data_IF_218616418817
#
_entry.id   IF_218616418817
#
_cell.length_a   1.000
_cell.length_b   1.000
_cell.length_c   1.000
_cell.angle_alpha   90.00
_cell.angle_beta   90.00
_cell.angle_gamma   90.00
#
_symmetry.space_group_name_H-M   'P 1'
#
loop_
_entity.id
_entity.type
_entity.pdbx_description
1 polymer ?
#
# COMPACT_ATOMS: atom_id res chain seq x y z
N UNK A 1 -11.92 -23.62 49.25
CA UNK A 1 -12.36 -23.96 47.84
C UNK A 1 -11.54 -24.45 47.09
N UNK A 2 -11.87 -25.86 46.15
CA UNK A 2 -10.99 -26.38 45.52
C UNK A 2 -11.27 -26.01 44.26
N UNK A 3 -9.69 -25.74 43.62
CA UNK A 3 -9.26 -25.52 42.37
C UNK A 3 -9.93 -26.59 41.34
N UNK A 4 -10.76 -26.28 40.29
CA UNK A 4 -11.58 -27.32 39.50
C UNK A 4 -10.23 -27.26 38.00
N UNK A 5 -9.73 -28.52 38.24
CA UNK A 5 -8.92 -28.32 37.07
C UNK A 5 -9.96 -29.14 35.86
N UNK A 6 -9.53 -28.36 34.34
CA UNK A 6 -10.04 -28.43 33.35
C UNK A 6 -9.60 -29.52 33.01
N UNK A 7 -10.86 -30.66 32.45
CA UNK A 7 -10.96 -31.84 31.85
C UNK A 7 -9.93 -31.72 30.52
N UNK A 8 -8.74 -32.91 30.11
CA UNK A 8 -8.33 -32.56 28.50
C UNK A 8 -9.19 -34.22 28.27
N UNK A 9 -10.08 -33.21 27.28
CA UNK A 9 -10.94 -34.48 26.32
C UNK A 9 -9.70 -34.23 25.10
N UNK A 10 -9.04 -35.72 25.02
CA UNK A 10 -8.49 -36.53 24.32
C UNK A 10 -9.11 -36.83 22.69
N UNK A 11 -9.54 -35.99 21.84
CA UNK A 11 -10.28 -36.51 20.62
C UNK A 11 -8.80 -36.98 19.79
N UNK A 12 -9.18 -38.14 19.30
CA UNK A 12 -8.54 -37.94 18.01
C UNK A 12 -7.74 -37.73 16.67
N UNK A 13 -6.45 -38.14 16.02
CA UNK A 13 -6.06 -37.63 14.99
C UNK A 13 -7.23 -37.90 13.84
N UNK A 14 -7.81 -37.11 13.16
CA UNK A 14 -8.64 -37.32 11.88
C UNK A 14 -7.22 -37.06 11.10
N UNK A 15 -6.70 -38.25 10.39
CA UNK A 15 -6.47 -38.20 9.06
C UNK A 15 -6.96 -37.26 8.13
N UNK A 16 -6.42 -36.08 7.86
CA UNK A 16 -6.58 -35.12 6.93
C UNK A 16 -6.33 -35.73 5.81
N UNK A 17 -7.44 -36.56 5.05
CA UNK A 17 -7.52 -36.74 3.23
C UNK A 17 -7.00 -35.75 2.39
N UNK A 18 -5.63 -36.74 2.28
CA UNK A 18 -4.42 -35.53 1.12
C UNK A 18 -5.34 -36.00 -0.12
N UNK A 19 -6.58 -35.22 -0.29
CA UNK A 19 -7.00 -34.74 -1.94
C UNK A 19 -7.36 -33.88 -2.03
N UNK A 20 -6.34 -32.86 -1.44
CA UNK A 20 -6.35 -31.33 -2.39
C UNK A 20 -5.42 -31.66 -3.36
N UNK A 21 -5.55 -31.54 -4.66
CA UNK A 21 -4.59 -31.72 -5.86
C UNK A 21 -3.44 -30.21 -5.44
N UNK A 22 -1.93 -30.77 -5.18
CA UNK A 22 -0.67 -30.11 -5.24
C UNK A 22 -0.93 -28.80 -6.70
N UNK A 23 -1.27 -29.13 -7.34
CA UNK A 23 -1.64 -28.20 -8.81
C UNK A 23 -2.03 -26.91 -8.55
N UNK A 24 -3.35 -26.54 -7.58
CA UNK A 24 -4.01 -25.53 -7.79
C UNK A 24 -3.79 -23.94 -7.29
N UNK A 25 -2.60 -24.66 -5.95
CA UNK A 25 -1.86 -23.92 -5.48
C UNK A 25 -0.79 -22.88 -5.73
N UNK A 26 -0.22 -23.77 -6.80
CA UNK A 26 1.22 -23.37 -7.82
C UNK A 26 0.12 -23.07 -8.78
N UNK A 27 -1.06 -23.10 -9.58
CA UNK A 27 -1.90 -22.37 -10.44
C UNK A 27 -2.23 -21.44 -9.77
N UNK A 28 -2.83 -21.01 -8.78
CA UNK A 28 -3.30 -19.35 -8.17
C UNK A 28 -1.92 -18.31 -7.96
N UNK A 29 -0.98 -18.97 -7.64
CA UNK A 29 0.23 -17.94 -7.42
C UNK A 29 1.14 -17.72 -8.60
N UNK A 30 1.12 -18.89 -9.87
CA UNK A 30 1.83 -18.70 -10.88
C UNK A 30 0.72 -17.04 -11.39
N UNK A 31 -0.85 -17.23 -11.66
CA UNK A 31 -1.47 -16.16 -12.24
C UNK A 31 -1.70 -14.89 -11.28
N UNK A 32 -1.50 -14.76 -10.42
CA UNK A 32 -1.19 -13.64 -9.48
C UNK A 32 0.21 -12.91 -9.80
N UNK A 33 1.33 -13.82 -9.88
CA UNK A 33 2.63 -13.28 -10.44
C UNK A 33 2.36 -12.36 -11.97
N UNK A 34 1.91 -13.34 -12.70
CA UNK A 34 1.93 -13.51 -14.08
C UNK A 34 0.89 -11.78 -14.06
N UNK A 35 0.07 -11.27 -13.51
CA UNK A 35 -0.77 -10.68 -13.05
C UNK A 35 0.00 -9.26 -12.98
N UNK A 36 1.00 -9.68 -11.90
CA UNK A 36 1.59 -8.57 -11.48
C UNK A 36 3.17 -8.03 -12.40
N UNK A 37 3.74 -8.77 -12.57
CA UNK A 37 4.59 -8.72 -13.74
C UNK A 37 3.74 -7.92 -15.47
N UNK A 38 2.87 -8.42 -15.50
CA UNK A 38 1.64 -7.09 -16.51
C UNK A 38 1.64 -6.09 -16.12
N UNK A 39 1.37 -5.81 -15.28
CA UNK A 39 0.67 -4.66 -13.65
C UNK A 39 2.03 -3.58 -13.99
N UNK A 40 3.13 -4.28 -13.58
CA UNK A 40 4.48 -4.05 -13.30
C UNK A 40 4.82 -2.95 -14.61
N UNK A 41 4.88 -3.92 -15.77
CA UNK A 41 5.00 -3.57 -17.54
C UNK A 41 4.52 -2.32 -17.61
N UNK A 42 2.97 -2.41 -18.01
CA UNK A 42 2.06 -1.81 -18.17
C UNK A 42 2.88 -0.27 -17.33
N UNK A 43 2.71 -0.25 -16.24
CA UNK A 43 3.48 0.92 -15.05
C UNK A 43 4.66 1.46 -15.48
N UNK A 44 5.72 0.61 -15.86
CA UNK A 44 7.23 0.92 -16.26
C UNK A 44 7.04 1.81 -17.43
N UNK A 45 6.02 1.00 -18.73
CA UNK A 45 5.97 1.12 -19.99
C UNK A 45 5.00 3.35 -19.91
N UNK A 46 3.90 2.66 -19.22
CA UNK A 46 3.16 4.44 -19.01
C UNK A 46 4.08 5.40 -18.08
N UNK A 47 5.13 5.18 -17.17
CA UNK A 47 5.68 5.97 -16.68
C UNK A 47 7.29 6.44 -17.25
N UNK A 48 7.49 5.37 -18.16
CA UNK A 48 8.76 5.90 -19.43
C UNK A 48 7.84 6.67 -20.46
N UNK A 49 6.68 6.70 -20.98
CA UNK A 49 6.25 7.68 -21.57
C UNK A 49 5.51 8.87 -21.38
N UNK A 50 5.12 8.83 -19.63
CA UNK A 50 5.06 10.57 -18.81
C UNK A 50 6.31 10.82 -18.96
N UNK A 51 7.21 10.21 -18.39
CA UNK A 51 8.98 10.73 -18.22
C UNK A 51 9.13 11.58 -19.69
N UNK A 52 9.40 10.56 -20.87
CA UNK A 52 9.51 11.51 -22.01
C UNK A 52 8.76 12.47 -22.49
N UNK A 53 7.46 12.34 -22.07
CA UNK A 53 6.22 13.83 -22.56
C UNK A 53 6.39 14.60 -21.46
N UNK A 54 7.10 14.44 -20.28
CA UNK A 54 7.34 15.80 -19.14
C UNK A 54 8.39 16.41 -19.75
N UNK A 55 9.61 15.68 -19.94
CA UNK A 55 10.94 16.39 -20.64
C UNK A 55 10.65 16.92 -21.80
N UNK A 56 9.94 16.77 -22.87
CA UNK A 56 9.26 17.61 -24.20
C UNK A 56 8.22 18.70 -23.57
N UNK A 57 8.20 18.70 -23.00
CA UNK A 57 6.91 19.87 -22.71
C UNK A 57 7.23 20.93 -21.28
N UNK A 58 8.53 21.15 -21.30
CA UNK A 58 9.28 21.89 -19.77
C UNK A 58 8.10 22.80 -19.41
N UNK A 59 7.43 22.68 -18.19
CA UNK A 59 6.48 23.33 -17.86
C UNK A 59 7.64 25.00 -17.59
N UNK A 60 7.62 26.41 -17.78
CA UNK A 60 7.95 27.11 -17.21
C UNK A 60 7.45 27.50 -15.84
N UNK A 61 8.26 26.93 -14.95
CA UNK A 61 8.29 26.92 -13.32
C UNK A 61 9.22 28.25 -12.74
N UNK A 62 8.22 29.31 -12.76
CA UNK A 62 9.34 30.51 -12.47
C UNK A 62 10.04 30.80 -11.07
N UNK A 63 9.88 29.75 -10.87
CA UNK A 63 10.64 29.59 -9.52
C UNK A 63 12.01 28.41 -9.26
N UNK A 64 13.15 28.53 -9.10
CA UNK A 64 14.20 27.42 -8.90
C UNK A 64 14.23 26.53 -7.62
N UNK A 65 13.20 26.89 -6.87
CA UNK A 65 12.89 25.96 -6.09
C UNK A 65 11.36 24.36 -6.43
N UNK A 66 11.10 25.61 -7.28
CA UNK A 66 9.98 24.79 -7.94
C UNK A 66 10.63 23.51 -9.17
N UNK A 67 11.72 23.87 -9.78
CA UNK A 67 12.49 23.07 -10.79
C UNK A 67 13.11 22.14 -10.09
N UNK A 68 13.79 22.19 -8.78
CA UNK A 68 14.81 21.02 -8.25
C UNK A 68 12.72 20.12 -7.37
N UNK A 69 11.95 20.80 -7.08
CA UNK A 69 10.71 19.91 -6.98
C UNK A 69 10.37 18.84 -7.82
N UNK A 70 10.33 19.54 -9.16
CA UNK A 70 9.56 18.91 -10.33
C UNK A 70 10.41 17.23 -10.67
N UNK A 71 11.75 17.43 -10.07
CA UNK A 71 12.28 16.27 -10.61
C UNK A 71 12.42 15.05 -9.37
N UNK A 72 11.94 15.37 -8.56
CA UNK A 72 11.80 13.86 -6.96
C UNK A 72 10.60 13.84 -7.08
N UNK A 73 9.23 14.59 -7.26
CA UNK A 73 8.48 14.39 -6.98
C UNK A 73 7.65 13.14 -7.88
N UNK A 74 8.10 13.13 -9.25
CA UNK A 74 8.06 11.80 -9.98
C UNK A 74 8.66 10.44 -9.81
N UNK A 75 9.81 10.59 -9.14
CA UNK A 75 10.57 9.63 -8.25
C UNK A 75 9.74 8.90 -7.50
N UNK A 76 9.20 9.83 -6.56
CA UNK A 76 8.62 9.10 -5.37
C UNK A 76 6.97 8.51 -5.66
N UNK A 77 6.04 9.09 -6.50
CA UNK A 77 5.36 8.83 -7.16
C UNK A 77 5.58 6.72 -7.68
N UNK A 78 6.32 7.11 -8.56
CA UNK A 78 7.04 5.57 -9.45
C UNK A 78 7.61 4.81 -7.78
N UNK A 79 7.97 4.86 -6.99
CA UNK A 79 8.73 4.04 -5.31
C UNK A 79 7.34 3.79 -5.10
N UNK A 80 6.62 4.96 -4.77
CA UNK A 80 4.67 4.41 -3.99
C UNK A 80 4.20 3.33 -4.51
N UNK A 81 4.51 3.98 -6.00
CA UNK A 81 3.35 2.82 -7.02
C UNK A 81 3.54 1.14 -6.74
N UNK A 82 5.01 1.28 -6.99
CA UNK A 82 5.67 0.07 -7.07
C UNK A 82 5.66 -0.65 -5.45
N UNK A 83 5.72 -0.22 -4.70
CA UNK A 83 5.43 -0.40 -3.18
C UNK A 83 3.77 -0.91 -3.48
N UNK A 84 3.18 -0.41 -3.36
CA UNK A 84 1.31 -0.16 -3.86
C UNK A 84 1.11 -1.47 -4.07
N UNK A 85 1.66 -1.83 -5.23
CA UNK A 85 1.34 -3.24 -6.34
C UNK A 85 2.30 -4.39 -5.55
N UNK A 86 2.83 -4.13 -4.85
CA UNK A 86 3.61 -5.29 -4.06
C UNK A 86 2.91 -5.74 -2.77
N UNK A 87 1.99 -4.63 -1.96
CA UNK A 87 1.26 -4.89 -1.18
C UNK A 87 0.00 -5.71 -1.69
N UNK A 88 -0.60 -5.00 -2.67
CA UNK A 88 -1.77 -5.63 -3.49
C UNK A 88 -1.76 -7.27 -3.43
N UNK A 89 -0.39 -7.26 -4.29
CA UNK A 89 0.12 -8.81 -4.33
C UNK A 89 -0.25 -9.76 -3.43
N UNK A 90 0.75 -9.20 -1.79
CA UNK A 90 0.51 -10.07 -1.16
C UNK A 90 -0.71 -10.19 -0.34
N UNK A 91 -1.61 -9.18 -0.34
CA UNK A 91 -2.66 -8.85 0.32
C UNK A 91 -3.68 -9.95 -0.53
N UNK A 92 -3.58 -9.94 -1.91
CA UNK A 92 -4.68 -11.15 -2.54
C UNK A 92 -4.14 -11.95 -2.69
N UNK A 93 -3.10 -12.30 -2.56
CA UNK A 93 -2.39 -13.89 -2.54
C UNK A 93 -2.79 -14.45 -1.11
N UNK A 94 -2.99 -13.83 -0.03
CA UNK A 94 -3.51 -14.00 1.72
C UNK A 94 -4.46 -14.54 1.62
N UNK A 95 -5.10 -13.42 0.91
CA UNK A 95 -6.83 -13.69 0.90
C UNK A 95 -7.26 -15.04 0.17
N UNK A 96 -6.89 -15.10 -1.40
CA UNK A 96 -6.90 -16.42 -1.72
C UNK A 96 -6.84 -17.95 -1.30
N UNK A 97 -5.43 -17.52 -0.26
CA UNK A 97 -5.06 -19.01 0.29
C UNK A 97 -6.04 -19.07 1.23
N UNK A 98 -6.77 -17.74 2.03
CA UNK A 98 -7.82 -18.17 3.24
C UNK A 98 -9.23 -18.67 2.30
N UNK A 99 -9.24 -18.66 1.75
CA UNK A 99 -10.87 -19.01 0.90
C UNK A 99 -10.18 -20.81 0.56
N UNK A 100 -9.01 -21.05 0.42
CA UNK A 100 -8.78 -22.68 0.11
C UNK A 100 -8.41 -23.34 1.32
N UNK A 101 -7.81 -23.12 2.06
CA UNK A 101 -7.37 -23.37 3.16
C UNK A 101 -8.72 -23.09 4.16
N UNK A 102 -9.46 -24.33 4.59
CA UNK A 102 -10.40 -24.71 5.72
C UNK A 102 -10.01 -23.79 7.29
N UNK A 103 -8.60 -23.65 7.46
CA UNK A 103 -8.17 -22.93 8.91
C UNK A 103 -8.31 -21.91 8.53
N UNK A 104 -9.48 -21.10 8.88
CA UNK A 104 -9.69 -19.60 8.42
C UNK A 104 -8.95 -18.84 9.96
N UNK A 105 -7.68 -17.92 9.68
CA UNK A 105 -7.25 -17.10 10.41
C UNK A 105 -8.63 -16.38 11.34
N UNK A 106 -8.07 -15.49 12.69
CA UNK A 106 -8.83 -15.22 13.73
C UNK A 106 -9.61 -13.96 12.43
N UNK A 107 -10.87 -13.49 12.62
CA UNK A 107 -11.74 -12.65 12.05
C UNK A 107 -10.99 -11.30 11.53
N UNK A 108 -10.29 -10.68 12.52
CA UNK A 108 -9.72 -9.51 12.93
C UNK A 108 -8.27 -9.56 11.63
N UNK A 109 -7.42 -10.94 11.22
CA UNK A 109 -6.65 -10.74 10.39
C UNK A 109 -6.97 -10.93 8.96
N UNK A 110 -8.52 -11.37 9.12
CA UNK A 110 -8.66 -11.45 7.32
C UNK A 110 -9.08 -10.05 7.61
N UNK A 111 -9.95 -9.56 8.26
CA UNK A 111 -10.36 -7.88 7.97
C UNK A 111 -9.43 -6.77 7.89
N UNK A 112 -8.47 -7.17 8.50
CA UNK A 112 -6.96 -6.50 8.23
C UNK A 112 -6.88 -6.44 6.80
N UNK A 113 -6.24 -7.73 6.50
CA UNK A 113 -5.94 -7.87 5.26
C UNK A 113 -6.95 -7.37 3.76
N UNK A 114 -7.82 -7.18 4.09
CA UNK A 114 -8.98 -6.71 3.01
C UNK A 114 -9.10 -5.49 3.32
N UNK A 115 -8.61 -4.98 4.50
CA UNK A 115 -8.51 -3.15 4.37
C UNK A 115 -7.37 -3.12 3.85
N UNK A 116 -5.93 -3.72 4.47
CA UNK A 116 -4.99 -3.41 3.15
C UNK A 116 -5.17 -4.02 2.01
N UNK A 117 -5.48 -4.70 1.43
CA UNK A 117 -6.37 -4.57 -0.14
C UNK A 117 -7.20 -3.51 -0.73
N UNK A 118 -7.94 -2.97 -0.03
CA UNK A 118 -8.72 -1.64 -0.40
C UNK A 118 -8.05 -0.88 -0.75
N UNK A 119 -7.13 -0.39 0.60
CA UNK A 119 -6.43 0.94 0.42
C UNK A 119 -4.81 0.85 -0.33
N UNK A 120 -4.55 -0.80 -0.84
CA UNK A 120 -3.94 -0.70 -1.92
C UNK A 120 -4.42 -0.15 -2.99
N UNK A 121 -5.06 -0.57 -3.34
CA UNK A 121 -6.50 -0.43 -5.06
C UNK A 121 -6.89 1.15 -4.52
N UNK A 122 -7.00 1.44 -4.30
CA UNK A 122 -7.54 3.01 -3.63
C UNK A 122 -6.02 3.76 -3.98
N UNK A 123 -5.22 3.48 -3.43
CA UNK A 123 -3.66 4.07 -3.47
C UNK A 123 -3.18 4.28 -5.16
N UNK A 124 -3.47 2.91 -5.66
CA UNK A 124 -3.16 2.70 -7.01
C UNK A 124 -3.72 3.44 -7.62
N UNK A 125 -5.06 3.51 -7.63
CA UNK A 125 -6.02 4.30 -8.57
C UNK A 125 -5.75 5.76 -8.82
N UNK A 126 -5.68 6.28 -7.56
CA UNK A 126 -6.25 7.80 -7.12
C UNK A 126 -4.50 8.32 -7.00
N UNK A 127 -3.30 7.45 -7.12
CA UNK A 127 -2.01 7.99 -7.58
C UNK A 127 -1.53 8.01 -8.71
N UNK A 128 -2.55 6.77 -9.90
CA UNK A 128 -2.49 7.24 -11.25
C UNK A 128 -3.72 8.09 -11.56
N UNK A 129 -4.34 8.34 -11.19
CA UNK A 129 -5.10 9.40 -11.32
C UNK A 129 -4.60 10.80 -11.26
N UNK A 130 -4.00 11.06 -10.24
CA UNK A 130 -3.25 11.80 -10.01
C UNK A 130 -1.83 12.41 -11.05
N UNK A 131 -1.32 11.24 -10.76
CA UNK A 131 0.08 11.30 -11.79
C UNK A 131 -0.49 11.51 -13.25
N UNK A 132 -1.56 11.32 -13.70
CA UNK A 132 -1.91 11.01 -15.22
C UNK A 132 -2.48 13.05 -14.93
N UNK A 133 -3.31 12.80 -14.64
CA UNK A 133 -3.64 14.73 -14.08
C UNK A 133 -2.43 16.24 -14.24
N UNK A 134 -1.13 15.35 -13.48
CA UNK A 134 -0.47 16.66 -13.11
C UNK A 134 0.75 16.31 -14.59
N UNK A 135 0.90 14.96 -15.24
CA UNK A 135 1.68 15.09 -16.34
C UNK A 135 1.06 15.93 -17.97
N UNK A 136 -0.91 15.45 -17.86
CA UNK A 136 -1.31 16.03 -19.08
C UNK A 136 -1.34 17.48 -18.70
N UNK A 137 -0.98 18.17 -20.18
CA UNK A 137 -0.68 19.59 -19.97
C UNK A 137 -1.99 20.69 -20.06
N UNK A 138 -3.13 20.38 -20.46
CA UNK A 138 -4.69 20.82 -20.23
C UNK A 138 -5.23 20.33 -18.93
N UNK A 139 -4.99 19.34 -18.67
CA UNK A 139 -5.85 18.89 -17.58
C UNK A 139 -5.18 19.38 -15.66
N UNK A 140 -3.68 20.06 -15.73
CA UNK A 140 -3.13 20.44 -14.72
C UNK A 140 -3.51 21.73 -14.51
N UNK A 141 -4.35 22.81 -15.39
CA UNK A 141 -5.13 23.75 -15.19
C UNK A 141 -6.13 23.84 -14.30
N UNK A 142 -6.72 22.32 -14.09
CA UNK A 142 -8.24 22.13 -13.02
C UNK A 142 -7.85 22.29 -12.13
N UNK A 143 -8.63 22.70 -11.23
CA UNK A 143 -8.52 22.79 -9.74
C UNK A 143 -8.23 21.59 -8.83
N UNK A 144 -8.72 20.47 -9.61
CA UNK A 144 -8.19 18.94 -8.96
C UNK A 144 -7.00 19.01 -9.55
N UNK A 145 -5.78 19.21 -9.96
CA UNK A 145 -4.58 19.46 -9.80
C UNK A 145 -4.21 20.33 -8.77
N UNK A 146 -4.46 20.93 -8.38
CA UNK A 146 -3.83 21.88 -7.10
C UNK A 146 -3.48 21.11 -5.69
N UNK A 147 -2.40 21.81 -5.41
CA UNK A 147 -2.14 21.38 -4.23
C UNK A 147 -2.68 21.18 -3.06
N UNK A 148 -3.34 21.72 -2.91
CA UNK A 148 -4.69 21.22 -1.87
C UNK A 148 -5.48 20.42 -1.93
N UNK A 149 -5.78 19.46 -3.20
CA UNK A 149 -6.17 18.07 -3.04
C UNK A 149 -5.33 17.13 -3.48
N UNK A 150 -4.27 17.70 -3.63
CA UNK A 150 -3.38 16.54 -3.48
C UNK A 150 -2.68 16.36 -1.99
N UNK A 151 -2.88 17.49 -1.34
CA UNK A 151 -2.54 17.34 0.18
C UNK A 151 -4.04 16.63 0.93
N UNK A 152 -5.50 16.75 0.70
CA UNK A 152 -6.43 15.91 1.46
C UNK A 152 -6.29 14.75 0.90
N UNK A 153 -5.76 14.26 -0.47
CA UNK A 153 -6.06 12.63 -1.09
C UNK A 153 -4.98 11.92 -0.05
N UNK A 154 -3.48 13.11 -0.06
CA UNK A 154 -2.25 12.28 0.92
C UNK A 154 -2.91 12.01 2.66
N UNK A 155 -3.72 12.52 3.20
CA UNK A 155 -4.00 12.41 4.39
C UNK A 155 -5.49 11.83 4.47
N UNK A 156 -6.58 11.36 3.36
CA UNK A 156 -6.90 10.34 3.58
C UNK A 156 -6.29 9.34 3.53
N UNK A 157 -5.39 9.09 2.30
CA UNK A 157 -4.72 7.60 2.51
C UNK A 157 -3.85 7.63 3.21
N UNK A 158 -3.43 8.21 4.23
CA UNK A 158 -2.96 8.19 5.53
C UNK A 158 -3.76 7.59 6.30
N UNK A 159 -4.39 7.87 5.90
CA UNK A 159 -5.61 7.71 7.68
C UNK A 159 -5.91 5.94 7.18
N UNK A 160 -6.01 5.55 5.80
CA UNK A 160 -6.56 4.30 5.65
C UNK A 160 -5.45 3.18 6.09
N UNK A 161 -4.04 3.85 5.79
CA UNK A 161 -2.62 2.60 6.11
C UNK A 161 -2.56 2.78 7.71
N UNK A 162 -3.05 3.81 8.40
CA UNK A 162 -2.37 3.97 9.59
C UNK A 162 -4.11 2.79 10.50
N UNK A 163 -5.35 2.92 9.70
CA UNK A 163 -6.59 2.11 10.05
C UNK A 163 -6.17 0.48 9.85
N UNK A 164 -5.13 0.06 8.48
CA UNK A 164 -4.39 -0.92 8.12
C UNK A 164 -3.71 -1.74 9.54
N UNK A 165 -2.39 -0.87 9.68
CA UNK A 165 -1.84 -1.22 10.63
C UNK A 165 -2.19 -1.80 12.10
N UNK A 166 -3.10 -0.20 12.62
CA UNK A 166 -3.69 -0.56 13.93
C UNK A 166 -4.83 -1.89 13.95
N UNK A 167 -5.56 -2.11 13.40
CA UNK A 167 -5.77 -3.40 12.96
C UNK A 167 -4.96 -4.41 12.94
N UNK A 168 -4.15 -4.61 12.14
CA UNK A 168 -3.11 -5.88 12.17
C UNK A 168 -2.14 -5.93 13.37
N UNK A 169 -2.21 -4.96 13.34
CA UNK A 169 -1.42 -4.67 15.00
C UNK A 169 -1.80 -5.35 16.10
N UNK A 170 -2.91 -5.15 16.46
CA UNK A 170 -4.28 -6.17 17.51
C UNK A 170 -3.98 -7.40 18.10
N UNK A 171 -3.45 -7.88 16.05
CA UNK A 171 -3.38 -9.35 16.22
C UNK A 171 -2.35 -9.96 16.15
N UNK A 172 -1.17 -8.98 15.56
CA UNK A 172 0.02 -9.47 15.05
C UNK A 172 0.71 -8.15 15.63
N UNK A 173 0.73 -8.82 16.69
CA UNK A 173 2.25 -7.70 17.40
C UNK A 173 3.75 -7.89 16.97
N UNK A 174 3.92 -6.71 16.01
CA UNK A 174 5.74 -6.97 15.31
C UNK A 174 6.24 -6.46 16.54
N UNK A 175 6.21 -6.27 18.13
CA UNK A 175 6.95 -6.05 18.77
C UNK A 175 7.71 -7.12 19.61
N UNK A 176 6.52 -8.11 19.48
CA UNK A 176 6.91 -9.41 20.35
C UNK A 176 8.24 -10.41 20.07
N UNK A 177 9.37 -10.73 20.64
CA UNK A 177 10.06 -11.66 20.11
C UNK A 177 10.34 -13.13 20.20
N UNK A 178 9.41 -13.50 21.44
CA UNK A 178 9.20 -14.35 21.75
C UNK A 178 8.08 -15.43 20.88
N UNK A 179 7.23 -14.45 20.05
CA UNK A 179 6.22 -15.58 19.21
C UNK A 179 5.09 -14.43 18.77
N UNK A 180 5.45 -14.35 17.44
CA UNK A 180 5.05 -13.03 16.73
C UNK A 180 3.63 -13.41 16.30
N UNK A 181 3.81 -15.29 16.28
CA UNK A 181 2.46 -15.53 15.73
C UNK A 181 2.08 -17.07 16.26
N UNK A 182 1.65 -17.01 17.54
CA UNK A 182 0.93 -18.15 17.94
C UNK A 182 -0.76 -18.45 17.02
N UNK A 183 -0.02 -19.39 16.01
CA UNK A 183 -1.18 -19.80 15.28
C UNK A 183 -1.87 -19.54 14.10
N UNK A 184 -1.21 -18.69 13.45
CA UNK A 184 -0.86 -18.06 12.36
C UNK A 184 0.25 -19.22 11.23
N UNK A 185 -1.34 -19.40 10.12
CA UNK A 185 -0.39 -20.56 9.27
C UNK A 185 0.66 -19.81 8.20
N UNK A 186 0.22 -18.21 8.12
CA UNK A 186 1.21 -17.66 6.69
C UNK A 186 1.96 -16.29 7.57
N UNK A 187 2.60 -16.91 8.89
CA UNK A 187 3.43 -15.29 9.32
C UNK A 187 3.95 -14.52 8.71
N UNK A 188 5.40 -15.19 8.09
CA UNK A 188 6.28 -14.26 7.25
C UNK A 188 5.72 -13.36 6.76
N UNK A 189 4.46 -14.02 5.16
CA UNK A 189 3.73 -13.04 4.38
C UNK A 189 3.17 -12.17 5.65
N UNK A 190 2.37 -12.05 6.14
CA UNK A 190 1.87 -11.53 7.19
C UNK A 190 2.53 -10.58 7.95
N UNK A 191 3.75 -10.42 8.28
CA UNK A 191 4.61 -9.91 8.59
C UNK A 191 4.78 -8.99 7.92
N UNK A 192 5.59 -9.50 6.27
CA UNK A 192 5.66 -8.80 5.06
C UNK A 192 4.61 -7.28 4.49
N UNK A 193 3.16 -7.67 4.58
CA UNK A 193 2.47 -6.90 4.40
C UNK A 193 2.43 -6.02 5.71
N UNK A 194 2.26 -6.24 7.09
CA UNK A 194 2.23 -4.88 7.87
C UNK A 194 3.50 -3.98 7.95
N UNK A 195 4.85 -4.81 7.31
CA UNK A 195 6.24 -4.32 6.93
C UNK A 195 5.85 -3.59 5.67
N UNK A 196 5.37 -3.52 4.53
CA UNK A 196 4.98 -2.86 3.91
C UNK A 196 4.03 -1.74 4.05
N UNK A 197 2.91 -2.21 4.77
CA UNK A 197 2.10 -0.64 5.03
C UNK A 197 2.71 -0.08 6.17
N UNK A 198 3.52 -0.12 6.81
CA UNK A 198 4.04 0.91 7.57
C UNK A 198 5.23 1.37 6.75
N UNK A 199 5.94 1.21 6.07
CA UNK A 199 6.64 1.85 4.96
C UNK A 199 6.17 2.38 4.37
N UNK A 200 5.07 2.16 3.29
CA UNK A 200 3.92 3.78 2.97
C UNK A 200 3.58 4.48 3.45
N UNK A 201 3.10 3.93 4.80
CA UNK A 201 2.59 5.13 6.13
C UNK A 201 3.53 5.86 6.06
N UNK A 202 4.90 5.57 6.40
CA UNK A 202 6.33 6.56 6.51
C UNK A 202 6.01 7.49 5.21
N UNK A 203 6.46 7.29 4.20
CA UNK A 203 6.06 7.69 2.72
C UNK A 203 5.07 8.91 2.72
N UNK A 204 4.12 8.43 2.99
CA UNK A 204 2.70 9.42 3.22
C UNK A 204 3.53 10.33 4.44
N UNK A 205 4.18 10.49 5.60
CA UNK A 205 3.92 11.16 6.28
C UNK A 205 5.46 12.41 6.53
N UNK A 206 6.35 11.73 5.33
CA UNK A 206 7.24 12.59 5.11
C UNK A 206 7.04 13.16 4.03
N UNK A 207 5.94 13.01 3.38
CA UNK A 207 5.32 13.38 2.06
C UNK A 207 4.77 14.90 2.32
N UNK A 208 3.38 14.49 3.39
CA UNK A 208 2.72 15.37 4.09
C UNK A 208 3.59 16.61 5.09
N UNK A 209 4.57 16.46 5.74
CA UNK A 209 5.66 17.18 6.22
C UNK A 209 6.28 18.10 5.73
N UNK A 210 6.82 17.82 4.23
CA UNK A 210 7.26 18.16 3.22
C UNK A 210 6.35 19.08 2.63
N UNK A 211 5.08 18.64 1.92
CA UNK A 211 4.30 20.06 1.41
C UNK A 211 3.82 20.96 2.70
N UNK A 212 3.78 20.64 4.07
CA UNK A 212 3.52 21.77 5.03
C UNK A 212 4.37 22.35 5.37
N UNK A 213 5.87 22.56 5.17
CA UNK A 213 6.88 23.01 5.22
C UNK A 213 7.30 23.67 3.64
N UNK A 214 6.46 23.22 2.72
CA UNK A 214 7.03 24.10 1.53
C UNK A 214 5.77 25.30 1.69
N UNK A 215 4.05 24.84 2.17
CA UNK A 215 3.23 26.15 2.23
C UNK A 215 4.00 27.04 3.27
N UNK A 216 4.49 26.59 4.94
CA UNK A 216 5.05 27.19 5.66
C UNK A 216 5.78 28.70 4.95
N UNK A 217 7.02 28.17 4.18
CA UNK A 217 7.93 29.19 3.50
C UNK A 217 7.58 29.75 2.47
N UNK A 218 6.64 29.95 1.75
CA UNK A 218 5.10 29.93 0.93
C UNK A 218 4.36 31.17 1.57
N UNK A 219 3.94 31.26 2.77
CA UNK A 219 3.27 32.25 3.67
C UNK A 219 4.30 32.96 4.14
N UNK A 220 5.44 32.17 4.92
CA UNK A 220 6.78 33.93 5.49
C UNK A 220 7.32 34.40 4.42
N UNK A 221 7.07 34.33 3.30
CA UNK A 221 7.63 35.10 1.86
C UNK A 221 6.58 35.26 0.86
N UNK A 222 6.18 36.17 1.40
CA UNK A 222 4.84 36.84 0.49
C UNK A 222 5.97 37.64 -0.49
N UNK A 223 5.50 36.83 -1.83
CA UNK A 223 6.38 37.32 -3.05
C UNK A 223 5.77 38.54 -3.30
N UNK A 224 5.87 40.26 -3.59
CA UNK A 224 5.69 41.15 -4.15
C UNK A 224 4.72 40.93 -5.13
N UNK A 225 3.49 41.25 -5.47
CA UNK A 225 2.65 41.20 -6.14
C UNK A 225 2.69 42.06 -7.28
N UNK A 226 3.38 42.26 -8.47
CA UNK A 226 3.84 43.12 -9.84
C UNK A 226 2.17 43.00 -10.44
#
# INVERSE_FOLDING_TARGET
>A
MPVIAPSQSSTHPESIDATNPPDTSASITGGIVVGILALSMAYSVALYFLYRYAQRHPKALNKVASVNLQKYFPLIYVFFIAVNIAEMSDSMWLLAQYGHTRSSPSLGIRDGVRLSLFSAIWTLLSSTAYLILWAHPTLSSHPIASLGSQAIWMFCTWVFWVACVAVMNQHLSLVQLDSPCAGAVYCGQLQADIGIAIIEMLVLTISMFFLAWLLWKNFKRPSPRF
#
